data_IF_880151028669
#
_entry.id   IF_880151028669
#
_cell.length_a   1.000
_cell.length_b   1.000
_cell.length_c   1.000
_cell.angle_alpha   90.00
_cell.angle_beta   90.00
_cell.angle_gamma   90.00
#
_symmetry.space_group_name_H-M   'P 1'
#
loop_
_entity.id
_entity.type
_entity.pdbx_description
1 polymer ?
#
# COMPACT_ATOMS: atom_id res chain seq x y z
N UNK A 1 -6.34 -14.12 5.91
CA UNK A 1 -5.29 -13.92 5.56
C UNK A 1 -5.31 -12.58 4.38
N UNK A 2 -4.50 -12.00 4.23
CA UNK A 2 -4.54 -10.46 3.47
C UNK A 2 -4.15 -11.05 2.05
N UNK A 3 -4.67 -10.50 1.39
CA UNK A 3 -4.51 -10.71 -0.03
C UNK A 3 -3.08 -9.38 -1.07
N UNK A 4 -2.48 -8.91 0.24
CA UNK A 4 -1.37 -8.44 -0.01
C UNK A 4 -0.24 -8.93 0.28
N UNK A 5 0.74 -9.09 -0.81
CA UNK A 5 2.15 -9.49 -0.67
C UNK A 5 3.10 -8.63 -1.01
N UNK A 6 4.10 -8.52 0.27
CA UNK A 6 4.96 -7.53 -0.01
C UNK A 6 5.84 -7.91 -0.87
N UNK A 7 6.39 -6.64 -1.94
CA UNK A 7 7.09 -7.02 -2.99
C UNK A 7 8.43 -7.53 -2.95
N UNK A 8 8.73 -7.63 -1.48
CA UNK A 8 10.24 -7.63 -0.94
C UNK A 8 10.88 -8.84 -1.60
N UNK A 9 10.20 -10.05 -1.58
CA UNK A 9 10.02 -11.42 -2.36
C UNK A 9 10.92 -11.32 -3.48
N UNK A 10 9.97 -10.32 -3.89
CA UNK A 10 10.41 -10.17 -5.66
C UNK A 10 11.62 -9.07 -5.65
N UNK A 11 11.59 -8.21 -5.22
CA UNK A 11 12.94 -7.72 -4.81
C UNK A 11 14.61 -8.64 -4.81
N UNK A 12 14.52 -9.91 -4.06
CA UNK A 12 15.31 -10.68 -3.31
C UNK A 12 15.69 -11.58 -4.68
N UNK A 13 14.61 -11.32 -5.36
CA UNK A 13 14.58 -12.82 -6.38
C UNK A 13 15.17 -12.10 -7.54
N UNK A 14 14.81 -10.45 -8.05
CA UNK A 14 15.52 -9.57 -9.50
C UNK A 14 16.88 -9.72 -8.82
N UNK A 15 17.45 -9.40 -7.49
CA UNK A 15 18.96 -9.04 -7.20
C UNK A 15 19.68 -10.37 -7.54
N UNK A 16 18.92 -12.04 -7.02
CA UNK A 16 19.81 -12.93 -7.56
C UNK A 16 19.45 -13.39 -9.53
N UNK A 17 18.39 -12.93 -9.60
CA UNK A 17 18.42 -13.09 -11.11
C UNK A 17 19.34 -11.82 -11.73
N UNK A 18 19.95 -11.16 -11.03
CA UNK A 18 20.60 -9.91 -11.61
C UNK A 18 22.34 -10.64 -11.91
N UNK A 19 22.36 -11.44 -10.72
CA UNK A 19 23.83 -12.17 -10.10
C UNK A 19 24.11 -12.84 -11.28
N UNK A 20 22.90 -14.13 -10.94
CA UNK A 20 23.12 -15.08 -12.05
C UNK A 20 23.16 -14.72 -13.54
N UNK A 21 22.35 -13.61 -14.18
CA UNK A 21 23.10 -12.98 -15.42
C UNK A 21 24.30 -12.21 -15.65
N UNK A 22 25.18 -12.03 -14.60
CA UNK A 22 26.33 -11.07 -15.10
C UNK A 22 27.27 -12.45 -15.16
N UNK A 23 26.96 -13.23 -14.10
CA UNK A 23 27.95 -14.92 -14.10
C UNK A 23 27.84 -15.54 -15.30
N UNK A 24 26.91 -15.64 -15.85
CA UNK A 24 26.25 -15.74 -17.47
C UNK A 24 27.06 -15.40 -18.60
N UNK A 25 27.09 -14.02 -18.35
CA UNK A 25 27.41 -12.70 -19.66
C UNK A 25 29.71 -13.35 -18.87
N UNK A 26 29.54 -13.91 -18.34
CA UNK A 26 31.32 -13.90 -17.75
C UNK A 26 31.82 -14.96 -17.98
N UNK A 27 30.83 -16.27 -18.32
CA UNK A 27 30.94 -17.85 -18.43
C UNK A 27 31.14 -17.11 -20.21
N UNK A 28 29.80 -16.66 -20.58
CA UNK A 28 29.96 -16.78 -22.31
C UNK A 28 31.42 -15.58 -22.70
N UNK A 29 31.74 -14.81 -21.82
CA UNK A 29 32.71 -14.18 -22.94
C UNK A 29 34.34 -14.93 -22.79
N UNK A 30 34.54 -16.09 -22.08
CA UNK A 30 35.02 -17.32 -22.03
C UNK A 30 35.01 -18.55 -22.86
N UNK A 31 33.58 -18.74 -23.53
CA UNK A 31 33.24 -19.49 -25.06
C UNK A 31 33.58 -18.86 -26.03
N UNK A 32 33.21 -19.98 -27.18
CA UNK A 32 33.25 -19.47 -28.33
C UNK A 32 31.74 -19.81 -28.64
N UNK A 33 30.58 -18.71 -28.45
CA UNK A 33 29.19 -18.40 -28.30
C UNK A 33 28.76 -17.26 -29.69
N UNK A 34 27.64 -17.91 -29.85
CA UNK A 34 27.21 -17.27 -31.15
C UNK A 34 27.00 -15.66 -30.18
N UNK A 35 26.92 -14.45 -31.04
CA UNK A 35 26.59 -13.22 -31.09
C UNK A 35 25.14 -12.78 -30.41
N UNK A 36 24.32 -13.81 -30.81
CA UNK A 36 22.80 -13.72 -30.54
C UNK A 36 22.76 -14.16 -29.35
N UNK A 37 23.36 -15.69 -28.72
CA UNK A 37 23.22 -15.67 -27.11
C UNK A 37 23.71 -14.71 -26.43
N UNK A 38 25.02 -14.26 -26.69
CA UNK A 38 25.66 -12.92 -26.05
C UNK A 38 24.42 -12.11 -25.04
N UNK A 39 23.98 -11.24 -27.17
CA UNK A 39 23.29 -10.23 -26.70
C UNK A 39 21.49 -10.87 -25.65
N UNK A 40 20.95 -11.87 -25.97
CA UNK A 40 20.15 -12.10 -25.30
C UNK A 40 20.49 -12.09 -23.91
N UNK A 41 21.63 -12.81 -23.60
CA UNK A 41 21.96 -12.51 -21.52
C UNK A 41 21.79 -11.09 -21.65
N UNK A 42 22.71 -10.26 -22.20
CA UNK A 42 22.56 -8.68 -21.70
C UNK A 42 21.33 -8.15 -21.98
N UNK A 43 20.51 -8.58 -22.88
CA UNK A 43 19.04 -8.15 -22.70
C UNK A 43 18.78 -8.37 -21.91
N UNK A 44 18.30 -9.30 -21.03
CA UNK A 44 18.03 -9.94 -19.41
C UNK A 44 18.76 -8.84 -18.23
N UNK A 45 19.51 -8.96 -18.91
CA UNK A 45 20.35 -8.56 -17.54
C UNK A 45 20.02 -7.15 -17.13
N UNK A 46 19.90 -6.12 -18.38
CA UNK A 46 19.54 -5.16 -18.97
C UNK A 46 18.01 -4.67 -18.33
N UNK A 47 17.22 -5.89 -19.02
CA UNK A 47 15.64 -5.30 -18.16
C UNK A 47 15.39 -5.49 -16.62
N UNK A 48 16.40 -6.57 -15.93
CA UNK A 48 16.53 -6.66 -14.69
C UNK A 48 16.71 -5.75 -13.85
N UNK A 49 17.97 -4.92 -14.09
CA UNK A 49 18.44 -3.46 -13.98
C UNK A 49 17.61 -2.79 -13.74
N UNK A 50 16.62 -2.69 -14.96
CA UNK A 50 15.40 -1.55 -15.12
C UNK A 50 14.41 -1.98 -14.51
N UNK A 51 13.97 -3.20 -13.79
CA UNK A 51 13.23 -3.02 -13.37
C UNK A 51 13.86 -3.13 -11.63
N UNK A 52 14.69 -3.54 -11.31
CA UNK A 52 15.23 -2.96 -9.75
C UNK A 52 15.19 -1.44 -10.41
N UNK A 53 15.64 -0.86 -10.68
CA UNK A 53 15.80 0.48 -10.44
C UNK A 53 14.74 1.52 -10.60
N UNK A 54 12.96 0.86 -11.27
CA UNK A 54 12.29 1.26 -11.25
C UNK A 54 11.42 1.36 -9.69
N UNK A 55 12.21 -0.38 -8.83
CA UNK A 55 11.19 -0.63 -7.75
C UNK A 55 12.02 0.32 -6.63
N UNK A 56 13.80 0.56 -6.88
CA UNK A 56 13.86 1.32 -6.03
C UNK A 56 13.60 2.63 -5.93
N UNK A 57 12.39 3.23 -6.67
CA UNK A 57 12.19 4.73 -6.99
C UNK A 57 10.94 4.87 -5.85
N UNK A 58 10.36 4.14 -5.24
CA UNK A 58 9.09 3.87 -4.62
C UNK A 58 9.87 4.09 -2.95
N UNK A 59 8.49 5.30 -2.30
CA UNK A 59 9.48 5.90 -1.14
C UNK A 59 8.95 4.50 0.18
N UNK A 60 8.23 3.32 -0.53
CA UNK A 60 8.66 2.56 0.52
C UNK A 60 8.01 1.10 -0.07
N UNK A 61 8.49 0.23 0.35
CA UNK A 61 8.35 -1.14 -0.33
C UNK A 61 6.49 -1.63 -0.98
N UNK A 62 6.52 -1.76 -2.32
CA UNK A 62 4.93 -2.11 -2.75
C UNK A 62 4.76 -2.94 -2.60
N UNK A 63 3.36 -3.07 -2.53
CA UNK A 63 2.60 -4.13 -2.14
C UNK A 63 1.69 -4.63 -3.58
N UNK A 64 1.60 -6.40 -3.73
CA UNK A 64 1.32 -6.78 -4.93
C UNK A 64 -0.17 -7.02 -4.21
N UNK A 65 -1.07 -6.96 -4.64
CA UNK A 65 -2.98 -7.35 -4.52
C UNK A 65 -2.97 -9.12 -5.52
N UNK A 66 -2.73 -9.94 -4.48
CA UNK A 66 -2.89 -11.05 -5.61
C UNK A 66 -4.34 -12.23 -5.22
N UNK A 67 -5.33 -11.27 -5.00
CA UNK A 67 -6.94 -11.43 -5.15
C UNK A 67 -7.63 -11.00 -6.11
N UNK A 68 -8.40 -11.91 -6.24
CA UNK A 68 -9.34 -11.62 -7.21
C UNK A 68 -9.90 -10.30 -7.10
N UNK A 69 -10.59 -9.49 -8.47
CA UNK A 69 -11.05 -8.51 -8.60
C UNK A 69 -10.37 -7.66 -10.00
N UNK A 70 -10.71 -6.85 -10.35
CA UNK A 70 -10.04 -6.37 -11.33
C UNK A 70 -9.65 -4.76 -10.70
N UNK A 71 -8.29 -4.19 -11.51
CA UNK A 71 -7.31 -2.80 -10.95
C UNK A 71 -8.65 -1.89 -10.34
N UNK A 72 -9.41 -1.57 -10.74
CA UNK A 72 -10.39 -0.25 -10.72
C UNK A 72 -11.43 -0.66 -9.00
N UNK A 73 -11.96 -2.13 -8.87
CA UNK A 73 -12.14 -2.46 -7.94
C UNK A 73 -11.86 -2.43 -6.34
N UNK A 74 -10.42 -2.85 -6.61
CA UNK A 74 -9.56 -3.11 -5.92
C UNK A 74 -8.95 -1.49 -5.09
N UNK A 75 -8.80 -0.37 -6.33
CA UNK A 75 -8.30 1.40 -6.00
C UNK A 75 -9.77 1.49 -5.51
N UNK A 76 -11.19 1.53 -5.97
CA UNK A 76 -12.35 1.90 -5.25
C UNK A 76 -12.54 1.62 -3.85
N UNK A 77 -12.20 0.18 -3.55
CA UNK A 77 -12.26 -0.58 -2.16
C UNK A 77 -11.32 0.62 -1.40
N UNK A 78 -10.24 0.56 -1.72
CA UNK A 78 -8.76 1.21 -1.34
C UNK A 78 -9.24 2.86 -0.60
N UNK A 79 -9.52 3.37 -1.49
CA UNK A 79 -10.49 4.74 -1.84
C UNK A 79 -11.39 5.06 -0.54
N UNK A 80 -12.35 3.97 -0.14
CA UNK A 80 -13.52 3.83 0.23
C UNK A 80 -13.02 3.59 1.90
N UNK A 81 -11.77 2.53 1.58
CA UNK A 81 -11.21 2.24 3.47
C UNK A 81 -10.47 3.64 3.59
N UNK A 82 -9.74 4.84 3.22
CA UNK A 82 -9.38 5.30 2.88
C UNK A 82 -10.10 6.78 3.84
N UNK A 83 -10.97 6.94 2.76
CA UNK A 83 -12.36 8.25 3.11
C UNK A 83 -12.97 7.79 4.85
N UNK A 84 -13.15 6.49 5.10
CA UNK A 84 -13.74 5.42 6.53
C UNK A 84 -12.98 6.21 7.43
N UNK A 85 -11.28 5.94 7.39
CA UNK A 85 -10.57 6.59 8.23
C UNK A 85 -10.15 7.73 8.85
N UNK A 86 -10.18 8.45 7.43
CA UNK A 86 -10.35 9.83 7.81
C UNK A 86 -11.65 10.74 8.64
N UNK A 87 -12.78 9.74 8.06
CA UNK A 87 -13.58 10.12 8.91
C UNK A 87 -13.95 9.87 10.77
N UNK A 88 -13.08 8.91 10.94
CA UNK A 88 -12.55 8.30 12.54
C UNK A 88 -11.97 9.68 13.01
N UNK A 89 -11.00 10.08 12.64
CA UNK A 89 -9.69 11.05 13.16
C UNK A 89 -10.64 12.74 13.54
N UNK A 90 -11.99 12.69 12.74
CA UNK A 90 -12.64 14.23 12.49
C UNK A 90 -13.47 14.18 14.03
N UNK A 91 -12.85 13.49 15.05
CA UNK A 91 -13.92 13.37 16.19
C UNK A 91 -14.31 14.88 16.79
N UNK A 92 -15.70 15.13 15.97
CA UNK A 92 -16.99 16.00 16.32
C UNK A 92 -16.85 15.50 17.85
N UNK A 93 -16.28 15.90 19.42
CA UNK A 93 -16.96 15.35 20.59
C UNK A 93 -18.17 16.70 20.66
N UNK A 94 -19.49 15.63 20.21
CA UNK A 94 -20.94 16.04 20.70
C UNK A 94 -20.98 16.00 22.13
N UNK A 95 -20.37 16.57 23.46
CA UNK A 95 -20.43 16.61 24.60
C UNK A 95 -21.56 17.38 24.75
N UNK A 96 -22.84 17.16 24.59
CA UNK A 96 -24.19 18.47 24.70
C UNK A 96 -24.53 17.31 25.36
N UNK A 97 -24.59 17.49 26.95
CA UNK A 97 -25.84 16.66 28.00
C UNK A 97 -26.99 17.97 28.11
N UNK A 98 -28.10 17.93 27.76
CA UNK A 98 -28.98 18.95 27.76
C UNK A 98 -29.20 19.89 29.11
N UNK A 99 -28.95 21.17 29.12
CA UNK A 99 -28.83 22.02 30.11
C UNK A 99 -30.46 21.93 30.57
N UNK A 100 -31.21 21.09 31.84
CA UNK A 100 -32.14 20.97 32.64
C UNK A 100 -32.35 22.36 33.39
N UNK A 101 -33.20 23.43 32.58
CA UNK A 101 -33.31 24.71 33.15
C UNK A 101 -34.34 24.21 34.31
N UNK A 102 -34.11 24.56 35.44
CA UNK A 102 -34.47 24.31 36.80
C UNK A 102 -35.25 26.04 37.44
N UNK A 103 -36.12 26.11 36.75
CA UNK A 103 -36.87 27.22 36.69
C UNK A 103 -37.89 27.27 38.39
N UNK A 104 -37.58 28.40 39.43
CA UNK A 104 -38.12 27.76 40.39
C UNK A 104 -39.43 27.46 41.02
N UNK A 105 -39.65 26.75 41.80
CA UNK A 105 -40.61 27.02 42.44
C UNK A 105 -40.88 28.04 43.25
N UNK A 106 -41.84 28.73 42.99
CA UNK A 106 -42.88 30.05 43.72
C UNK A 106 -43.85 29.30 44.35
N UNK A 107 -43.60 28.81 45.56
CA UNK A 107 -44.68 28.86 46.69
C UNK A 107 -45.58 30.09 47.19
N UNK A 108 -46.89 30.12 47.36
CA UNK A 108 -47.54 31.08 48.33
C UNK A 108 -48.73 30.33 47.64
N UNK A 109 -49.76 29.77 48.67
CA UNK A 109 -50.08 30.09 50.46
C UNK A 109 -50.97 31.60 50.46
N UNK A 110 -51.98 31.64 50.12
CA UNK A 110 -53.02 31.48 51.60
C UNK A 110 -54.50 31.69 51.39
N UNK A 111 -55.37 31.24 51.92
CA UNK A 111 -56.78 31.41 51.99
C UNK A 111 -57.78 31.88 50.88
N UNK A 112 -58.89 31.04 51.40
CA UNK A 112 -59.92 30.30 52.35
C UNK A 112 -61.07 31.51 52.23
N UNK A 113 -61.87 32.29 52.04
CA UNK A 113 -63.21 32.33 52.14
C UNK A 113 -64.47 32.77 51.93
#
# INVERSE_FOLDING_TARGET
>A
MTNFLPAGIILDQLEDILQYTLELEQKLEQQVVSAETKQIASSIAGTVRDLLGFLQKFPCQPLVYTGSGTTEEVIARLEWLLALYSMEDSGITSGRKPRKNRRGKQKQAVSSS
#
